data_IF_200720368608
#
_entry.id   IF_200720368608
#
_cell.length_a   1.000
_cell.length_b   1.000
_cell.length_c   1.000
_cell.angle_alpha   90.00
_cell.angle_beta   90.00
_cell.angle_gamma   90.00
#
_symmetry.space_group_name_H-M   'P 1'
#
loop_
_entity.id
_entity.type
_entity.pdbx_description
1 polymer ?
#
# COMPACT_ATOMS: atom_id res chain seq x y z
N UNK A 1 -9.87 2.17 3.49
CA UNK A 1 -11.30 3.19 3.28
C UNK A 1 -10.51 4.56 2.31
N UNK A 2 -9.27 4.96 2.72
CA UNK A 2 -9.28 6.42 2.01
C UNK A 2 -8.48 6.37 0.92
N UNK A 3 -7.47 5.08 0.65
CA UNK A 3 -7.30 4.77 -0.67
C UNK A 3 -8.05 4.62 -1.82
N UNK A 4 -9.33 4.21 -1.52
CA UNK A 4 -10.30 4.26 -2.18
C UNK A 4 -11.34 5.57 -2.70
N UNK A 5 -10.83 6.45 -2.27
CA UNK A 5 -11.63 8.10 -2.21
C UNK A 5 -11.49 8.22 -3.90
N UNK A 6 -11.82 8.72 -4.10
CA UNK A 6 -11.84 10.16 -5.35
C UNK A 6 -11.51 11.17 -4.81
N UNK A 7 -11.21 11.98 -3.71
CA UNK A 7 -10.61 12.91 -3.09
C UNK A 7 -10.79 12.48 -1.59
N UNK A 8 -9.56 12.62 -1.04
CA UNK A 8 -9.48 12.42 0.71
C UNK A 8 -9.47 14.01 1.03
N UNK A 9 -10.31 14.76 2.64
CA UNK A 9 -9.67 15.92 2.53
C UNK A 9 -9.21 15.01 4.00
N UNK A 10 -8.23 15.18 4.53
CA UNK A 10 -7.61 14.69 5.96
C UNK A 10 -7.62 15.89 7.06
N UNK A 11 -7.66 15.71 7.77
CA UNK A 11 -7.19 16.87 9.33
C UNK A 11 -5.49 16.64 9.01
N UNK A 12 -4.74 17.86 9.75
CA UNK A 12 -3.45 18.20 9.49
C UNK A 12 -2.81 17.18 10.62
N UNK A 13 -3.25 16.67 11.34
CA UNK A 13 -2.49 15.57 12.77
C UNK A 13 -3.65 14.43 12.19
N UNK A 14 -3.66 13.92 10.87
CA UNK A 14 -3.74 12.43 10.28
C UNK A 14 -3.04 11.42 11.24
N UNK A 15 -3.59 9.96 11.29
CA UNK A 15 -2.93 8.89 11.85
C UNK A 15 -3.24 8.28 10.80
N UNK A 16 -2.46 7.65 9.71
CA UNK A 16 -3.02 6.49 8.92
C UNK A 16 -1.86 5.56 8.30
N UNK A 17 -2.06 4.71 8.20
CA UNK A 17 -0.72 3.26 7.49
C UNK A 17 -1.55 2.09 7.63
N UNK A 18 -1.01 1.28 6.57
CA UNK A 18 -1.10 0.06 6.63
C UNK A 18 -0.18 -1.16 6.93
N UNK A 19 -0.88 -0.97 8.38
CA UNK A 19 0.03 -2.16 9.67
C UNK A 19 -0.44 -3.79 9.48
N UNK A 20 -0.91 -4.27 8.57
CA UNK A 20 -1.03 -5.68 8.55
C UNK A 20 -0.04 -6.39 8.79
N UNK A 21 1.07 -5.87 7.74
CA UNK A 21 1.95 -6.45 7.96
C UNK A 21 2.80 -7.02 9.61
N UNK A 22 2.60 -6.35 10.13
CA UNK A 22 3.19 -7.04 11.60
C UNK A 22 2.02 -8.22 12.11
N UNK A 23 0.79 -7.99 11.81
CA UNK A 23 -0.10 -9.15 12.25
C UNK A 23 -0.05 -10.63 11.22
N UNK A 24 1.02 -10.72 10.37
CA UNK A 24 1.82 -11.87 9.26
C UNK A 24 0.83 -11.43 8.10
N UNK A 25 0.02 -10.67 7.66
CA UNK A 25 -0.34 -10.54 6.31
C UNK A 25 -0.21 -9.04 5.52
N UNK A 26 -0.77 -9.21 4.55
CA UNK A 26 -0.35 -7.91 3.33
C UNK A 26 -1.74 -7.18 3.16
N UNK A 27 -1.90 -5.51 3.57
CA UNK A 27 -2.92 -5.33 3.42
C UNK A 27 -4.13 -5.66 2.06
N UNK A 28 -5.15 -6.53 2.43
CA UNK A 28 -5.87 -7.30 1.82
C UNK A 28 -7.07 -6.53 1.60
N UNK A 29 -7.61 -5.35 1.90
CA UNK A 29 -8.74 -4.06 1.85
C UNK A 29 -8.10 -3.43 0.28
N UNK A 30 -7.59 -3.97 -0.41
CA UNK A 30 -7.07 -3.62 -1.76
C UNK A 30 -5.91 -2.30 -1.59
N UNK A 31 -5.71 -2.33 -0.50
CA UNK A 31 -4.66 -1.28 -0.29
C UNK A 31 -2.98 -1.76 -0.93
N UNK A 32 -3.00 -2.63 -0.88
CA UNK A 32 -1.33 -2.91 -1.58
C UNK A 32 -2.16 -2.79 -3.21
N UNK A 33 -2.65 -3.36 -3.89
CA UNK A 33 -3.25 -2.54 -4.80
C UNK A 33 -3.58 -1.52 -5.26
N UNK A 34 -4.19 -0.32 -4.48
CA UNK A 34 -3.90 1.18 -5.07
C UNK A 34 -2.37 1.74 -4.55
N UNK A 35 -1.53 1.24 -3.87
CA UNK A 35 -0.01 1.70 -3.85
C UNK A 35 0.57 1.09 -4.83
N UNK A 36 0.17 -0.25 -5.61
CA UNK A 36 0.82 0.21 -6.66
C UNK A 36 0.16 0.38 -7.86
N UNK A 37 -1.11 1.12 -7.83
CA UNK A 37 -1.74 1.99 -8.58
C UNK A 37 -0.85 3.20 -8.64
N UNK A 38 -0.71 4.01 -7.14
CA UNK A 38 0.01 5.02 -6.89
C UNK A 38 1.34 5.41 -7.76
N UNK A 39 2.11 4.03 -7.23
CA UNK A 39 3.28 3.84 -7.69
C UNK A 39 3.53 3.87 -9.27
N UNK A 40 2.58 3.00 -9.75
CA UNK A 40 2.89 3.55 -11.54
C UNK A 40 2.40 4.81 -11.97
N UNK A 41 1.79 5.90 -11.03
CA UNK A 41 1.33 7.36 -11.35
C UNK A 41 2.61 7.87 -11.23
N UNK A 42 3.57 7.36 -9.99
CA UNK A 42 4.61 8.27 -9.84
C UNK A 42 5.76 7.86 -10.53
N UNK A 43 5.83 6.91 -11.44
CA UNK A 43 7.14 6.47 -12.23
C UNK A 43 7.28 7.47 -13.47
N UNK A 44 8.28 8.20 -13.91
CA UNK A 44 8.23 9.38 -14.25
C UNK A 44 9.72 8.88 -15.59
N UNK A 45 9.67 8.90 -16.84
CA UNK A 45 10.61 8.59 -18.00
C UNK A 45 11.69 9.34 -17.32
N UNK A 46 12.67 8.64 -17.30
CA UNK A 46 14.32 9.32 -17.06
C UNK A 46 14.29 8.92 -15.41
N UNK A 47 13.49 8.75 -14.72
CA UNK A 47 13.61 8.84 -12.98
C UNK A 47 14.04 6.90 -12.99
N UNK A 48 14.55 6.82 -11.85
CA UNK A 48 15.30 5.23 -11.35
C UNK A 48 14.47 4.61 -10.99
N UNK A 49 13.29 4.26 -11.26
CA UNK A 49 11.82 3.58 -10.98
C UNK A 49 12.08 2.30 -9.82
N UNK A 50 13.13 1.85 -9.79
CA UNK A 50 13.67 0.58 -8.89
C UNK A 50 13.51 1.31 -7.30
N UNK A 51 13.71 3.12 -7.54
CA UNK A 51 14.18 3.75 -6.28
C UNK A 51 12.34 3.79 -5.67
N UNK A 52 11.27 4.34 -6.64
CA UNK A 52 9.73 4.41 -6.29
C UNK A 52 9.31 3.41 -5.42
N UNK A 53 9.81 2.10 -6.50
CA UNK A 53 9.29 0.83 -6.47
C UNK A 53 9.80 0.64 -4.44
N UNK A 54 11.24 0.53 -4.69
CA UNK A 54 11.64 0.63 -3.11
C UNK A 54 11.10 1.19 -2.32
N UNK A 55 10.54 2.44 -2.23
CA UNK A 55 9.96 3.48 -1.61
C UNK A 55 8.37 2.57 -0.65
N UNK A 56 7.90 2.37 -1.64
CA UNK A 56 6.25 2.66 -1.95
C UNK A 56 6.43 0.90 -1.33
N UNK A 57 7.33 -0.22 -1.89
CA UNK A 57 7.68 -1.40 -1.00
C UNK A 57 7.56 -1.49 0.51
N UNK A 58 8.99 -0.48 0.73
CA UNK A 58 9.30 -0.34 2.31
C UNK A 58 8.25 0.49 3.04
N UNK A 59 7.42 0.94 2.42
CA UNK A 59 6.43 1.87 3.38
C UNK A 59 5.49 0.95 4.01
N UNK A 60 4.63 -0.23 3.15
CA UNK A 60 4.04 -1.15 3.29
C UNK A 60 4.92 -2.35 4.32
N UNK A 61 6.01 -2.65 3.66
CA UNK A 61 6.91 -3.79 4.61
C UNK A 61 7.18 -3.53 5.93
N UNK A 62 7.49 -2.22 6.02
CA UNK A 62 8.07 -1.40 7.62
C UNK A 62 6.75 -1.16 8.36
N UNK A 63 5.25 -1.00 7.69
CA UNK A 63 4.18 -0.88 8.23
C UNK A 63 4.24 0.67 8.48
N UNK A 64 5.09 1.39 8.04
CA UNK A 64 4.78 2.98 8.34
C UNK A 64 3.18 3.23 8.40
N UNK A 65 3.67 4.50 9.63
CA UNK A 65 2.25 5.10 10.22
C UNK A 65 2.71 6.53 9.47
N UNK A 66 1.90 7.22 8.74
CA UNK A 66 1.70 9.12 8.70
C UNK A 66 1.41 9.14 10.51
N UNK A 67 1.71 9.85 11.08
CA UNK A 67 1.28 11.21 12.31
C UNK A 67 0.72 12.76 11.61
N UNK A 68 0.72 12.49 10.60
CA UNK A 68 0.43 14.35 9.90
C UNK A 68 0.11 14.03 8.78
N UNK A 69 -1.08 14.74 8.04
CA UNK A 69 -1.19 14.72 6.58
C UNK A 69 -0.21 14.71 5.40
N UNK A 70 0.72 15.66 5.88
CA UNK A 70 2.19 16.13 5.44
C UNK A 70 2.98 14.78 5.30
N UNK A 71 3.18 14.16 5.96
CA UNK A 71 3.65 13.13 5.87
C UNK A 71 3.35 11.49 5.21
N UNK A 72 2.05 11.46 5.39
CA UNK A 72 0.93 10.88 4.81
C UNK A 72 0.95 11.15 2.93
N UNK A 73 1.41 12.45 2.04
CA UNK A 73 1.26 12.41 1.17
C UNK A 73 3.06 11.92 0.69
N UNK A 74 3.91 12.30 1.61
CA UNK A 74 5.44 11.58 1.41
C UNK A 74 5.60 10.27 1.53
N UNK A 75 4.57 9.62 2.25
CA UNK A 75 4.25 8.42 2.44
C UNK A 75 3.49 7.19 1.56
N UNK A 76 2.80 8.31 0.57
CA UNK A 76 1.92 7.70 -0.21
C UNK A 76 0.61 7.49 -0.14
N UNK A 77 -0.31 7.64 0.84
CA UNK A 77 -1.59 7.73 1.37
C UNK A 77 -2.22 8.42 0.87
N UNK A 78 -1.71 9.93 0.96
CA UNK A 78 -2.16 10.79 0.04
C UNK A 78 -2.00 10.95 -1.01
N UNK A 79 -2.64 11.43 -2.43
CA UNK A 79 -2.09 12.36 -3.57
C UNK A 79 -1.60 13.59 -3.64
N UNK A 80 -0.85 14.23 -3.87
CA UNK A 80 -0.69 15.65 -4.25
C UNK A 80 -1.70 15.87 -5.57
N UNK A 81 -2.33 17.55 -5.35
CA UNK A 81 -2.88 17.85 -6.30
C UNK A 81 -4.18 17.05 -6.22
N UNK A 82 -4.59 16.17 -5.62
CA UNK A 82 -5.68 15.68 -5.41
C UNK A 82 -6.49 15.69 -3.90
N UNK A 83 -5.92 14.84 -2.85
CA UNK A 83 -6.33 14.92 -1.84
C UNK A 83 -5.91 16.29 -1.40
N UNK A 84 -6.35 16.98 0.33
CA UNK A 84 -5.74 17.95 1.17
C UNK A 84 -6.30 17.57 2.34
N UNK A 85 -6.29 18.46 2.81
CA UNK A 85 -6.07 18.83 4.55
C UNK A 85 -6.56 20.11 4.97
N UNK A 86 -6.86 19.87 6.58
CA UNK A 86 -7.17 21.28 6.95
C UNK A 86 -6.73 21.14 8.30
N UNK A 87 -6.51 22.31 8.61
CA UNK A 87 -5.89 22.70 10.51
C UNK A 87 -7.07 22.29 11.31
N UNK A 88 -7.88 22.80 11.03
CA UNK A 88 -8.97 22.59 12.31
C UNK A 88 -10.30 21.54 11.85
N UNK A 89 -10.19 20.25 13.07
CA UNK A 89 -10.87 19.29 12.64
C UNK A 89 -12.66 19.88 13.05
N UNK A 90 -12.56 20.44 13.51
CA UNK A 90 -13.93 21.01 13.29
C UNK A 90 -14.87 21.72 11.96
N UNK A 91 -13.61 22.29 11.39
CA UNK A 91 -13.97 22.65 9.41
C UNK A 91 -13.99 21.75 8.59
N UNK A 92 -13.91 20.31 9.05
CA UNK A 92 -12.85 19.37 8.20
C UNK A 92 -14.15 18.54 7.13
N UNK A 93 -15.34 18.54 7.69
CA UNK A 93 -16.67 18.05 7.01
C UNK A 93 -16.82 19.15 6.77
N UNK A 94 -17.46 20.26 6.76
CA UNK A 94 -17.53 21.24 5.65
C UNK A 94 -16.50 21.54 4.54
N UNK A 95 -15.41 21.71 4.88
CA UNK A 95 -14.46 21.87 3.64
C UNK A 95 -14.91 20.26 2.79
N UNK A 96 -14.77 19.21 3.42
CA UNK A 96 -15.23 17.39 3.10
C UNK A 96 -16.42 17.47 1.68
N UNK A 97 -17.79 18.71 2.55
CA UNK A 97 -18.74 18.56 1.56
C UNK A 97 -18.62 19.73 0.61
N UNK A 98 -18.00 20.71 0.93
CA UNK A 98 -17.92 21.63 -0.19
C UNK A 98 -16.90 21.08 -1.45
N UNK A 99 -16.33 20.13 -1.15
CA UNK A 99 -15.03 19.47 -2.23
C UNK A 99 -16.09 18.39 -2.97
N UNK A 100 -16.77 18.14 -2.17
CA UNK A 100 -17.65 16.82 -2.83
C UNK A 100 -18.92 17.57 -4.06
N UNK A 101 -19.38 18.74 -3.51
CA UNK A 101 -20.44 19.82 -4.44
C UNK A 101 -19.19 19.91 -5.48
N UNK A 102 -18.21 20.60 -5.42
CA UNK A 102 -17.07 21.07 -6.10
C UNK A 102 -17.12 20.24 -7.39
N UNK A 103 -16.72 18.48 -6.92
CA UNK A 103 -16.61 17.79 -7.61
C UNK A 103 -18.24 17.07 -8.81
N UNK A 104 -19.06 17.55 -8.00
CA UNK A 104 -20.08 17.15 -8.49
C UNK A 104 -20.46 18.51 -9.87
N UNK A 105 -20.23 19.70 -9.29
CA UNK A 105 -20.34 21.15 -10.64
C UNK A 105 -19.28 20.61 -11.41
N UNK A 106 -18.26 20.35 -11.38
CA UNK A 106 -17.34 19.93 -12.60
C UNK A 106 -17.95 18.57 -13.38
N UNK A 107 -18.53 17.94 -13.16
CA UNK A 107 -19.26 17.44 -13.35
C UNK A 107 -18.77 15.53 -13.19
N UNK A 108 -18.28 15.30 -12.14
CA UNK A 108 -18.00 14.06 -11.47
C UNK A 108 -18.83 12.91 -12.14
N UNK A 109 -18.01 12.19 -12.87
CA UNK A 109 -18.47 11.05 -12.67
C UNK A 109 -17.28 9.62 -12.49
N UNK A 110 -17.92 8.77 -12.42
CA UNK A 110 -17.18 7.10 -11.76
C UNK A 110 -15.45 7.19 -12.08
N UNK A 111 -14.81 7.03 -12.02
CA UNK A 111 -13.51 6.79 -12.64
C UNK A 111 -13.69 5.46 -13.68
N UNK A 112 -13.07 5.36 -14.94
CA UNK A 112 -12.82 4.05 -15.62
C UNK A 112 -12.08 2.77 -14.54
N UNK A 113 -12.32 1.84 -14.40
CA UNK A 113 -11.46 0.92 -14.02
C UNK A 113 -10.05 0.83 -15.06
N UNK A 114 -8.83 0.95 -14.38
CA UNK A 114 -7.84 1.27 -15.37
C UNK A 114 -7.60 0.14 -15.88
N UNK A 115 -6.75 -0.13 -16.75
CA UNK A 115 -5.86 -1.22 -17.08
C UNK A 115 -4.53 -0.69 -17.58
N UNK A 116 -3.71 0.46 -17.42
CA UNK A 116 -2.63 0.69 -18.01
C UNK A 116 -1.71 0.73 -16.70
N UNK A 117 -1.97 0.18 -15.35
CA UNK A 117 -1.47 0.13 -14.27
C UNK A 117 0.74 -0.54 -14.81
N UNK A 118 1.34 0.25 -14.63
CA UNK A 118 3.05 -0.44 -15.03
C UNK A 118 3.63 -1.10 -13.81
N UNK A 119 3.54 -2.02 -13.68
CA UNK A 119 4.27 -3.27 -12.87
C UNK A 119 5.68 -3.29 -13.53
N UNK A 120 6.31 -3.55 -12.45
CA UNK A 120 8.08 -3.77 -12.91
C UNK A 120 8.41 -5.58 -13.06
N UNK A 121 7.36 -6.49 -12.70
CA UNK A 121 7.68 -7.79 -12.78
C UNK A 121 8.96 -8.61 -12.07
N UNK A 122 9.95 -9.22 -13.07
CA UNK A 122 11.16 -9.64 -12.06
C UNK A 122 11.90 -8.25 -11.57
N UNK A 123 12.66 -8.10 -12.32
CA UNK A 123 13.17 -6.70 -11.96
C UNK A 123 12.87 -6.02 -11.01
N UNK A 124 11.44 -6.03 -10.17
CA UNK A 124 11.24 -5.49 -8.45
C UNK A 124 11.54 -6.44 -7.74
N UNK A 125 10.82 -7.78 -8.42
CA UNK A 125 11.09 -8.89 -7.10
C UNK A 125 12.62 -9.56 -7.18
N UNK A 126 13.38 -8.83 -8.09
CA UNK A 126 14.67 -9.39 -7.86
C UNK A 126 15.38 -8.15 -6.68
N UNK A 127 14.57 -7.25 -6.77
CA UNK A 127 15.14 -6.36 -5.43
C UNK A 127 14.33 -6.41 -4.20
N UNK A 128 12.98 -7.07 -4.07
CA UNK A 128 12.65 -7.78 -2.97
C UNK A 128 13.10 -8.97 -2.64
N UNK A 129 13.77 -9.82 -3.51
CA UNK A 129 14.61 -11.17 -3.01
C UNK A 129 15.62 -10.49 -2.03
N UNK A 130 16.50 -9.52 -2.56
CA UNK A 130 18.22 -9.46 -2.15
C UNK A 130 17.62 -8.37 -0.62
N UNK A 131 17.05 -8.06 -0.99
CA UNK A 131 15.99 -6.85 0.36
C UNK A 131 15.64 -7.73 1.46
N UNK A 132 14.70 -8.66 1.22
CA UNK A 132 14.88 -9.94 2.21
C UNK A 132 15.78 -10.61 2.67
N UNK A 133 16.22 -10.96 1.75
CA UNK A 133 17.11 -12.35 2.03
C UNK A 133 18.27 -11.91 3.02
N UNK A 134 18.98 -9.97 2.40
CA UNK A 134 19.96 -9.63 3.24
C UNK A 134 19.48 -9.72 4.91
N UNK A 135 18.13 -8.48 4.65
CA UNK A 135 17.42 -8.79 6.57
C UNK A 135 17.11 -9.94 7.43
N UNK A 136 17.18 -10.75 6.25
CA UNK A 136 16.94 -12.20 7.23
C UNK A 136 18.05 -12.88 7.82
N UNK A 137 18.79 -13.24 6.58
CA UNK A 137 20.53 -12.97 6.92
C UNK A 137 21.28 -12.17 7.85
N UNK A 138 20.72 -11.13 8.07
CA UNK A 138 21.38 -9.75 9.12
C UNK A 138 20.56 -10.22 10.61
N UNK A 139 19.66 -11.35 10.90
CA UNK A 139 18.37 -11.86 12.01
C UNK A 139 17.87 -10.52 12.06
N UNK A 140 17.30 -9.72 11.55
CA UNK A 140 16.61 -8.16 11.18
C UNK A 140 15.23 -8.83 11.66
N UNK A 141 14.52 -9.43 10.30
CA UNK A 141 13.49 -10.24 10.01
C UNK A 141 13.34 -11.86 10.15
N UNK A 142 12.01 -12.71 10.86
CA UNK A 142 12.14 -13.81 10.48
C UNK A 142 12.21 -13.84 9.27
N UNK A 143 11.84 -16.12 9.37
CA UNK A 143 11.62 -15.94 8.47
C UNK A 143 9.93 -16.06 7.79
N UNK A 144 9.04 -15.94 9.00
CA UNK A 144 7.68 -15.49 8.15
C UNK A 144 7.36 -13.72 7.82
N UNK A 145 8.59 -13.02 8.16
CA UNK A 145 8.23 -12.02 7.59
C UNK A 145 9.10 -11.72 6.21
N UNK A 146 10.11 -12.15 6.07
CA UNK A 146 10.66 -12.60 4.91
C UNK A 146 9.51 -12.92 3.78
N UNK A 147 8.79 -14.06 3.94
CA UNK A 147 7.73 -15.00 3.37
C UNK A 147 6.47 -13.53 3.10
N UNK A 148 6.41 -12.90 4.00
CA UNK A 148 4.94 -11.84 4.00
C UNK A 148 5.83 -10.13 2.62
N UNK A 149 7.17 -10.33 3.07
CA UNK A 149 7.45 -9.37 2.49
C UNK A 149 7.93 -9.61 0.65
N UNK A 150 7.82 -11.20 0.48
CA UNK A 150 7.79 -11.87 -0.73
C UNK A 150 6.59 -12.01 -1.50
N UNK A 151 5.78 -12.17 -1.09
CA UNK A 151 4.06 -11.88 -1.06
C UNK A 151 3.67 -10.61 -1.24
N UNK A 152 3.86 -9.86 -0.38
CA UNK A 152 3.84 -7.80 -0.77
C UNK A 152 4.61 -7.41 -2.08
N UNK A 153 5.60 -8.28 -2.30
CA UNK A 153 6.41 -8.07 -3.31
C UNK A 153 5.62 -8.76 -4.62
N UNK A 154 5.64 -9.71 -4.50
CA UNK A 154 5.10 -10.46 -5.70
C UNK A 154 3.59 -9.47 -5.89
N UNK A 155 2.67 -9.64 -5.32
CA UNK A 155 1.75 -8.48 -5.79
C UNK A 155 1.75 -7.24 -6.09
N UNK A 156 2.70 -6.25 -5.56
CA UNK A 156 3.66 -5.34 -6.06
C UNK A 156 4.20 -5.06 -7.72
N UNK A 157 5.06 -6.16 -7.60
CA UNK A 157 5.43 -6.17 -8.95
C UNK A 157 4.59 -6.90 -9.98
N UNK A 158 3.46 -7.10 -9.96
CA UNK A 158 2.44 -7.56 -11.33
C UNK A 158 2.90 -9.36 -10.93
N UNK A 159 2.70 -9.87 -10.49
CA UNK A 159 3.35 -11.12 -9.89
C UNK A 159 4.36 -11.77 -11.15
N UNK A 160 4.03 -13.12 -11.75
CA UNK A 160 5.25 -13.50 -12.21
C UNK A 160 5.50 -13.14 -13.84
N UNK A 161 5.64 -11.56 -13.82
CA UNK A 161 5.95 -11.41 -15.42
C UNK A 161 7.77 -11.14 -15.61
N UNK A 162 7.86 -11.34 -16.67
CA UNK A 162 9.36 -11.05 -16.93
C UNK A 162 9.56 -10.02 -16.95
N UNK A 163 8.70 -8.93 -17.53
CA UNK A 163 9.30 -7.35 -17.67
C UNK A 163 8.18 -6.79 -17.47
N UNK A 164 8.95 -5.21 -17.11
CA UNK A 164 7.47 -3.89 -16.99
C UNK A 164 6.91 -4.42 -17.99
N UNK A 165 5.22 -4.39 -17.83
CA UNK A 165 3.91 -4.69 -18.16
C UNK A 165 3.16 -3.99 -17.37
N UNK A 166 2.09 -3.46 -18.65
CA UNK A 166 0.69 -2.77 -18.22
C UNK A 166 0.03 -3.80 -17.67
N UNK A 167 -1.09 -3.33 -16.39
CA UNK A 167 -1.86 -4.12 -16.07
C UNK A 167 -3.33 -3.43 -15.56
N UNK A 168 -4.37 -4.38 -15.44
CA UNK A 168 -5.51 -4.09 -14.98
C UNK A 168 -5.68 -4.19 -13.49
N UNK A 169 -6.41 -3.23 -12.85
CA UNK A 169 -6.83 -2.95 -11.31
C UNK A 169 -7.34 -4.04 -10.86
N UNK A 170 -7.79 -5.05 -11.90
CA UNK A 170 -8.87 -6.20 -11.86
C UNK A 170 -7.78 -7.52 -11.40
N UNK A 171 -6.85 -7.22 -12.49
CA UNK A 171 -5.59 -7.97 -12.11
C UNK A 171 -4.72 -7.94 -11.03
N UNK A 172 -4.56 -6.94 -10.50
CA UNK A 172 -3.87 -6.70 -9.35
C UNK A 172 -4.67 -7.17 -8.08
N UNK A 173 -5.80 -6.56 -8.46
CA UNK A 173 -6.85 -7.47 -6.80
C UNK A 173 -7.27 -8.72 -7.08
N UNK A 174 -7.14 -9.51 -7.83
CA UNK A 174 -7.16 -10.68 -8.06
C UNK A 174 -5.39 -11.31 -7.02
N UNK A 175 -4.58 -10.89 -7.40
CA UNK A 175 -3.48 -11.16 -7.18
C UNK A 175 -3.22 -10.71 -5.26
N UNK A 176 -3.82 -9.50 -5.07
CA UNK A 176 -3.61 -9.33 -3.68
C UNK A 176 -4.75 -10.26 -2.98
N UNK A 177 -5.75 -10.63 -3.12
CA UNK A 177 -6.75 -11.18 -2.36
C UNK A 177 -6.23 -13.03 -2.58
N UNK A 178 -5.50 -13.24 -3.59
CA UNK A 178 -4.95 -14.79 -3.75
C UNK A 178 -4.01 -14.89 -2.12
N UNK A 179 -3.10 -13.65 -2.58
CA UNK A 179 -1.89 -13.76 -1.56
C UNK A 179 -2.56 -13.80 -0.25
N UNK A 180 -3.20 -12.45 0.26
CA UNK A 180 -3.63 -12.05 1.32
C UNK A 180 -4.18 -13.53 2.20
N UNK A 181 -4.92 -14.77 1.05
CA UNK A 181 -5.66 -15.49 1.47
C UNK A 181 -4.47 -16.82 1.72
N UNK A 182 -4.19 -16.79 0.87
CA UNK A 182 -2.49 -17.75 1.00
C UNK A 182 -1.84 -17.41 2.36
N UNK A 183 -1.63 -16.30 2.72
CA UNK A 183 -0.95 -15.94 4.67
C UNK A 183 -2.06 -15.57 5.19
N UNK A 184 -3.22 -15.89 5.06
CA UNK A 184 -4.49 -16.28 6.05
C UNK A 184 -4.20 -18.05 6.80
N UNK A 185 -3.52 -18.50 5.48
CA UNK A 185 -3.65 -20.06 5.97
C UNK A 185 -2.43 -21.07 6.78
N UNK A 186 -1.66 -19.54 6.94
CA UNK A 186 -0.33 -19.90 7.72
C UNK A 186 -0.19 -19.80 9.49
N UNK A 187 0.25 -20.57 9.94
CA UNK A 187 0.44 -20.98 11.31
C UNK A 187 0.93 -20.06 11.98
N UNK A 188 2.24 -19.25 11.61
CA UNK A 188 2.72 -18.57 12.41
C UNK A 188 2.03 -17.09 11.93
N UNK A 189 0.86 -16.98 10.99
CA UNK A 189 -0.10 -16.04 10.60
C UNK A 189 -1.67 -15.72 11.83
N UNK A 190 -1.49 -17.24 12.06
CA UNK A 190 -2.91 -17.52 13.02
C UNK A 190 -1.92 -17.55 14.44
N UNK A 191 -1.06 -17.57 14.91
CA UNK A 191 -0.55 -17.34 16.64
C UNK A 191 -0.48 -16.02 16.18
N UNK A 192 0.46 -15.58 15.54
CA UNK A 192 0.10 -13.40 15.46
C UNK A 192 -0.79 -13.06 15.86
N UNK A 193 -1.74 -13.01 14.72
CA UNK A 193 -3.53 -12.85 14.83
C UNK A 193 -3.93 -13.10 16.61
N UNK A 194 -3.84 -14.45 17.18
CA UNK A 194 -3.62 -15.24 18.16
C UNK A 194 -3.41 -14.10 19.29
N UNK A 195 -2.31 -13.69 19.50
CA UNK A 195 -1.25 -12.96 19.95
C UNK A 195 -2.28 -11.68 20.45
N UNK A 196 -1.90 -10.70 19.16
CA UNK A 196 -2.79 -9.96 19.32
C UNK A 196 -4.53 -8.93 19.97
N UNK A 197 -4.76 -10.63 19.38
CA UNK A 197 -6.42 -10.19 19.72
C UNK A 197 -6.33 -10.69 21.39
N UNK A 198 -5.87 -12.14 22.33
CA UNK A 198 -5.17 -12.17 23.57
C UNK A 198 -4.82 -11.04 24.34
N UNK A 199 -3.57 -10.39 23.78
CA UNK A 199 -2.64 -9.77 24.70
C UNK A 199 -2.47 -8.12 24.41
N UNK A 200 -2.96 -8.02 23.32
CA UNK A 200 -3.03 -6.26 22.81
C UNK A 200 -1.59 -6.56 22.07
N UNK A 201 -0.59 -7.45 21.62
CA UNK A 201 0.92 -7.55 21.25
C UNK A 201 1.04 -8.09 20.23
N UNK A 202 1.70 -8.21 19.22
CA UNK A 202 2.14 -8.68 18.29
C UNK A 202 3.27 -9.36 18.79
N UNK A 203 3.18 -11.09 18.18
CA UNK A 203 4.22 -12.26 18.30
C UNK A 203 5.05 -12.23 17.18
N UNK A 204 6.43 -12.10 17.79
CA UNK A 204 7.87 -11.89 16.36
C UNK A 204 8.27 -13.19 16.20
N UNK A 205 7.71 -14.08 15.64
CA UNK A 205 8.09 -15.72 14.96
C UNK A 205 8.12 -15.83 13.99
#
# INVERSE_FOLDING_TARGET
MCLHADKVVAHAELYIGLVEFGVGIIPGGAGTKEFTVRLSDEMKEGDIRTNTFRKRFLTIGQAQVATSAEEAFELGYLRRGIDEWVVNRADQLAHAKRQALALWEKGYKRPIKRTDITVLGKEAMGLVYIGANTMYSGNYISEHDKKISEKLGFVMSGGDLSEPTEVSEDYLLQLERKKFLELCMERKTLERMQSLIKTGKILRN
#
